data_IF_188408955920
#
_entry.id   IF_188408955920
#
_cell.length_a   1.000
_cell.length_b   1.000
_cell.length_c   1.000
_cell.angle_alpha   90.00
_cell.angle_beta   90.00
_cell.angle_gamma   90.00
#
_symmetry.space_group_name_H-M   'P 1'
#
loop_
_entity.id
_entity.type
_entity.pdbx_description
1 polymer ?
#
# COMPACT_ATOMS: atom_id res chain seq x y z
N UNK A 1 15.84 -18.80 52.43
CA UNK A 1 15.78 -19.25 51.74
C UNK A 1 14.61 -18.35 51.06
N UNK A 2 13.64 -18.01 51.67
CA UNK A 2 12.35 -16.94 51.60
C UNK A 2 12.85 -16.27 50.81
N UNK A 3 13.76 -15.30 51.44
CA UNK A 3 13.97 -13.81 50.67
C UNK A 3 14.16 -13.84 49.12
N UNK A 4 15.40 -15.08 48.61
CA UNK A 4 15.57 -15.27 46.75
C UNK A 4 14.09 -15.73 46.72
N UNK A 5 12.84 -16.25 47.20
CA UNK A 5 11.97 -16.38 46.21
C UNK A 5 11.50 -15.41 46.02
N UNK A 6 11.06 -14.29 47.01
CA UNK A 6 10.36 -13.17 46.80
C UNK A 6 10.88 -12.38 45.88
N UNK A 7 12.25 -12.28 46.36
CA UNK A 7 13.08 -11.47 44.83
C UNK A 7 12.96 -11.64 43.76
N UNK A 8 12.87 -13.54 42.82
CA UNK A 8 12.62 -13.61 41.95
C UNK A 8 11.27 -13.62 42.09
N UNK A 9 10.36 -13.69 42.20
CA UNK A 9 8.95 -13.28 42.65
C UNK A 9 8.64 -12.10 41.55
N UNK A 10 9.36 -10.88 42.15
CA UNK A 10 9.14 -9.07 42.12
C UNK A 10 9.74 -8.87 40.48
N UNK A 11 10.73 -9.56 40.62
CA UNK A 11 11.57 -9.34 38.94
C UNK A 11 10.41 -10.03 38.32
N UNK A 12 9.63 -11.33 37.64
CA UNK A 12 9.06 -12.06 37.15
C UNK A 12 7.69 -10.94 36.93
N UNK A 13 7.53 -10.89 38.32
CA UNK A 13 5.77 -9.60 37.78
C UNK A 13 6.12 -8.25 36.83
N UNK A 14 7.04 -7.33 37.53
CA UNK A 14 7.87 -6.44 36.66
C UNK A 14 8.24 -6.85 35.14
N UNK A 15 8.88 -7.66 34.82
CA UNK A 15 8.44 -8.57 33.77
C UNK A 15 7.78 -8.39 32.93
N UNK A 16 6.88 -9.18 33.81
CA UNK A 16 5.24 -9.60 32.99
C UNK A 16 4.58 -8.03 32.75
N UNK A 17 4.70 -7.20 33.87
CA UNK A 17 4.37 -5.69 33.53
C UNK A 17 5.03 -4.99 32.69
N UNK A 18 6.12 -5.26 32.69
CA UNK A 18 6.94 -4.18 31.11
C UNK A 18 6.30 -4.84 29.57
N UNK A 19 6.26 -6.10 29.70
CA UNK A 19 5.86 -6.92 28.44
C UNK A 19 4.57 -6.74 28.48
N UNK A 20 2.96 -6.41 29.23
CA UNK A 20 1.80 -6.34 28.49
C UNK A 20 1.75 -4.93 28.09
N UNK A 21 2.72 -4.05 28.73
CA UNK A 21 2.73 -2.42 28.39
C UNK A 21 3.24 -2.81 27.33
N UNK A 22 4.64 -3.29 26.83
CA UNK A 22 5.09 -3.21 25.46
C UNK A 22 3.89 -3.83 24.16
N UNK A 23 3.27 -5.11 24.62
CA UNK A 23 2.24 -5.77 23.97
C UNK A 23 0.87 -4.43 23.75
N UNK A 24 0.82 -3.61 24.41
CA UNK A 24 -0.56 -2.52 24.56
C UNK A 24 -0.25 -1.70 23.43
N UNK A 25 1.24 -1.04 23.40
CA UNK A 25 1.53 0.32 22.84
C UNK A 25 2.15 -0.52 20.89
N UNK A 26 2.02 -2.02 21.55
CA UNK A 26 2.38 -2.64 19.91
C UNK A 26 0.89 -2.54 19.08
N UNK A 27 0.10 -3.13 19.88
CA UNK A 27 -1.10 -3.19 19.48
C UNK A 27 -2.01 -1.56 18.74
N UNK A 28 -1.81 -0.64 20.27
CA UNK A 28 -2.18 0.62 19.75
C UNK A 28 -1.81 1.19 18.14
N UNK A 29 -0.28 0.95 17.99
CA UNK A 29 0.49 1.25 17.02
C UNK A 29 0.23 0.48 15.32
N UNK A 30 -0.35 -0.53 15.78
CA UNK A 30 -1.06 -1.67 14.76
C UNK A 30 -2.03 -0.94 14.25
N UNK A 31 -3.12 -0.86 15.33
CA UNK A 31 -4.24 -0.20 14.85
C UNK A 31 -4.21 1.48 14.15
N UNK A 32 -3.37 2.18 14.93
CA UNK A 32 -3.14 3.76 13.92
C UNK A 32 -2.25 3.57 12.33
N UNK A 33 -1.81 2.27 12.05
CA UNK A 33 -0.91 2.29 11.05
C UNK A 33 -1.67 1.73 10.24
N UNK A 34 -2.81 0.69 10.68
CA UNK A 34 -3.91 0.28 9.96
C UNK A 34 -4.97 0.69 9.24
N UNK A 35 -5.44 1.90 10.46
CA UNK A 35 -5.95 3.11 9.58
C UNK A 35 -5.59 3.87 8.59
N UNK A 36 -3.91 4.24 8.77
CA UNK A 36 -3.69 5.45 8.14
C UNK A 36 -3.18 4.59 6.16
N UNK A 37 -3.19 2.82 6.35
CA UNK A 37 -3.30 2.39 5.25
C UNK A 37 -4.46 2.61 4.49
N UNK A 38 -6.17 2.43 5.23
CA UNK A 38 -7.32 2.43 4.88
C UNK A 38 -7.31 3.76 4.43
N UNK A 39 -7.07 4.73 4.89
CA UNK A 39 -7.58 6.41 4.29
C UNK A 39 -6.81 6.78 3.33
N UNK A 40 -4.86 5.80 3.38
CA UNK A 40 -4.32 5.91 1.84
C UNK A 40 -5.15 5.58 0.82
N UNK A 41 -5.07 4.20 0.62
CA UNK A 41 -6.00 3.88 -0.12
C UNK A 41 -7.14 4.14 -0.30
N UNK A 42 -8.16 4.82 0.70
CA UNK A 42 -9.15 5.20 -0.04
C UNK A 42 -9.25 6.72 -0.67
N UNK A 43 -7.82 7.62 -0.39
CA UNK A 43 -7.56 8.61 -0.70
C UNK A 43 -7.11 8.37 -2.22
N UNK A 44 -6.42 7.24 -2.67
CA UNK A 44 -5.87 6.82 -4.09
C UNK A 44 -7.18 6.56 -5.21
N UNK A 45 -8.40 5.99 -4.43
CA UNK A 45 -9.26 5.36 -5.13
C UNK A 45 -10.25 6.52 -5.24
N UNK A 46 -10.19 7.75 -4.27
CA UNK A 46 -11.16 9.42 -4.21
C UNK A 46 -10.82 9.89 -5.48
N UNK A 47 -9.17 9.60 -5.86
CA UNK A 47 -8.09 10.22 -7.33
C UNK A 47 -8.85 9.51 -8.32
N UNK A 48 -9.38 8.76 -8.55
CA UNK A 48 -9.84 8.19 -9.44
C UNK A 48 -8.68 6.39 -9.90
N UNK A 49 -7.98 6.58 -9.43
CA UNK A 49 -6.89 5.65 -9.32
C UNK A 49 -7.06 4.35 -8.98
N UNK A 50 -7.30 3.15 -9.28
CA UNK A 50 -7.30 1.62 -8.72
C UNK A 50 -5.62 1.11 -8.45
N UNK A 51 -5.02 1.43 -7.48
CA UNK A 51 -3.64 1.22 -7.38
C UNK A 51 -3.56 -0.27 -7.97
N UNK A 52 -4.46 -1.26 -7.72
CA UNK A 52 -4.22 -2.62 -8.03
C UNK A 52 -4.52 -2.47 -9.67
N UNK A 53 -4.84 -2.16 -10.13
CA UNK A 53 -5.77 -1.57 -11.59
C UNK A 53 -4.48 -1.00 -12.45
N UNK A 54 -3.38 -0.10 -11.85
CA UNK A 54 -2.74 0.67 -12.49
C UNK A 54 -2.10 0.18 -13.81
N UNK A 55 -1.46 -1.10 -13.52
CA UNK A 55 -0.78 -1.77 -14.56
C UNK A 55 -1.32 -2.10 -15.90
N UNK A 56 -3.02 -2.82 -16.00
CA UNK A 56 -3.65 -2.99 -16.46
C UNK A 56 -4.23 -1.76 -17.14
N UNK A 57 -4.03 -0.18 -16.33
CA UNK A 57 -5.08 0.82 -16.76
C UNK A 57 -3.80 1.25 -18.09
N UNK A 58 -2.86 1.48 -17.74
CA UNK A 58 -1.50 1.87 -18.73
C UNK A 58 -1.52 0.99 -19.75
N UNK A 59 -1.13 -0.21 -19.85
CA UNK A 59 -1.23 -1.50 -20.55
C UNK A 59 -2.36 -1.19 -21.79
N UNK A 60 -3.94 -0.92 -20.95
CA UNK A 60 -4.99 -0.72 -21.72
C UNK A 60 -4.87 1.04 -22.84
N UNK A 61 -3.87 1.94 -22.15
CA UNK A 61 -3.71 3.34 -22.87
C UNK A 61 -2.82 3.14 -23.76
N UNK A 62 -1.97 2.30 -23.57
CA UNK A 62 -0.41 2.69 -24.76
C UNK A 62 -1.26 1.61 -26.14
N UNK A 63 -2.29 0.81 -26.01
CA UNK A 63 -2.91 -0.51 -27.05
C UNK A 63 -3.62 0.70 -27.39
N UNK A 64 -4.35 1.35 -27.16
CA UNK A 64 -5.84 2.57 -27.47
C UNK A 64 -4.18 3.54 -28.18
N UNK A 65 -3.27 4.09 -27.89
CA UNK A 65 -2.34 4.96 -28.20
C UNK A 65 -2.04 3.80 -29.75
N UNK A 66 -1.63 3.09 -29.84
CA UNK A 66 -0.85 2.26 -30.94
C UNK A 66 -2.10 2.08 -31.84
N UNK A 67 -3.47 2.03 -31.72
CA UNK A 67 -4.28 2.19 -32.59
C UNK A 67 -4.75 3.15 -33.14
N UNK A 68 -5.17 4.50 -32.24
CA UNK A 68 -5.26 5.81 -33.06
C UNK A 68 -4.17 6.22 -33.68
N UNK A 69 -2.87 5.53 -33.72
CA UNK A 69 -1.61 6.44 -34.30
C UNK A 69 -1.71 5.41 -35.62
N UNK A 70 -1.99 4.18 -35.84
CA UNK A 70 -2.32 3.78 -37.24
C UNK A 70 -3.68 4.02 -37.51
N UNK A 71 -4.65 4.49 -37.01
CA UNK A 71 -5.85 4.98 -37.72
C UNK A 71 -5.39 6.39 -38.40
N UNK A 72 -4.27 7.45 -37.75
CA UNK A 72 -4.22 8.49 -38.36
C UNK A 72 -3.07 8.39 -39.54
N UNK A 73 -2.40 7.31 -38.84
CA UNK A 73 -1.08 7.13 -40.65
C UNK A 73 -2.21 6.36 -41.55
N UNK A 74 -3.43 5.92 -41.33
CA UNK A 74 -4.14 5.29 -42.56
C UNK A 74 -4.55 6.26 -43.29
N UNK A 75 -5.02 7.32 -42.42
CA UNK A 75 -5.83 8.78 -43.37
C UNK A 75 -4.73 9.27 -43.78
N UNK A 76 -3.29 9.36 -43.62
CA UNK A 76 -2.81 10.23 -44.31
C UNK A 76 -2.92 9.60 -45.93
N UNK A 77 -2.88 10.49 -47.12
CA UNK A 77 -2.60 9.77 -47.98
C UNK A 77 -1.34 9.55 -48.65
N UNK A 78 -0.81 8.74 -48.11
CA UNK A 78 0.88 9.28 -48.53
C UNK A 78 0.93 8.89 -50.16
N UNK A 79 -0.06 8.24 -50.76
CA UNK A 79 0.44 8.40 -52.15
C UNK A 79 -0.03 9.79 -52.72
N UNK A 80 -0.52 11.05 -52.57
CA UNK A 80 -0.68 12.03 -52.68
C UNK A 80 0.56 12.90 -52.48
N UNK A 81 1.18 12.28 -51.52
CA UNK A 81 2.75 13.12 -50.19
C UNK A 81 3.63 12.62 -51.30
N UNK A 82 3.91 11.58 -51.37
CA UNK A 82 5.38 11.36 -52.13
C UNK A 82 5.57 11.33 -53.04
N UNK A 83 4.22 11.94 -54.00
CA UNK A 83 4.50 12.22 -55.39
C UNK A 83 5.49 13.72 -56.06
#
# INVERSE_FOLDING_TARGET
MSTMMENKLATLKDGLAKAKDMRYKAELRKDALMKQQEEILEQIRAEGVDPDALELEIEKLEIEIGQLAEEVEGMIPWDLIKG
#
